data_IF_083450039713
#
_entry.id   IF_083450039713
#
_cell.length_a   1.000
_cell.length_b   1.000
_cell.length_c   1.000
_cell.angle_alpha   90.00
_cell.angle_beta   90.00
_cell.angle_gamma   90.00
#
_symmetry.space_group_name_H-M   'P 1'
#
loop_
_entity.id
_entity.type
_entity.pdbx_description
1 polymer ?
#
# COMPACT_ATOMS: atom_id res chain seq x y z
N UNK A 1 -6.80 7.52 7.35
CA UNK A 1 -8.36 6.19 7.45
C UNK A 1 -8.42 5.65 6.09
N UNK A 2 -8.55 4.24 5.74
CA UNK A 2 -8.00 3.52 4.78
C UNK A 2 -9.81 2.33 5.44
N UNK A 3 -10.62 2.18 3.97
CA UNK A 3 -11.97 1.25 4.43
C UNK A 3 -11.77 0.68 2.92
N UNK A 4 -12.42 -0.99 3.59
CA UNK A 4 -12.43 -1.82 1.94
C UNK A 4 -13.92 -2.32 1.97
N UNK A 5 -14.36 -3.06 0.87
CA UNK A 5 -15.72 -3.41 0.71
C UNK A 5 -15.56 -4.53 -0.76
N UNK A 6 -15.47 -5.79 -0.02
CA UNK A 6 -15.03 -6.74 -1.33
C UNK A 6 -16.83 -7.37 -1.75
N UNK A 7 -16.36 -8.13 -2.72
CA UNK A 7 -17.35 -8.07 -3.39
C UNK A 7 -17.62 -9.28 -4.91
N UNK A 8 -18.22 -9.67 -4.89
CA UNK A 8 -18.27 -10.55 -6.54
C UNK A 8 -17.22 -10.11 -7.73
N UNK A 9 -17.70 -8.79 -7.84
CA UNK A 9 -16.99 -7.76 -8.94
C UNK A 9 -15.30 -7.44 -8.08
N UNK A 10 -14.85 -7.98 -7.48
CA UNK A 10 -13.70 -7.62 -6.63
C UNK A 10 -13.94 -6.82 -5.24
N UNK A 11 -12.70 -6.24 -4.89
CA UNK A 11 -12.78 -5.72 -3.67
C UNK A 11 -12.40 -4.00 -4.32
N UNK A 12 -13.04 -2.97 -3.28
CA UNK A 12 -12.96 -1.95 -3.69
C UNK A 12 -12.47 -0.80 -2.76
N UNK A 13 -11.59 0.20 -2.43
CA UNK A 13 -10.93 0.91 -1.53
C UNK A 13 -11.17 2.49 -1.31
N UNK A 14 -11.45 2.59 -0.27
CA UNK A 14 -11.46 4.54 0.02
C UNK A 14 -10.52 4.45 1.13
N UNK A 15 -9.80 5.65 0.92
CA UNK A 15 -9.56 6.51 1.92
C UNK A 15 -9.25 7.71 2.24
N UNK A 16 -8.43 8.13 3.32
CA UNK A 16 -8.54 9.81 3.84
C UNK A 16 -7.64 9.91 4.59
N UNK A 17 -6.48 11.25 4.19
CA UNK A 17 -5.91 11.24 5.31
C UNK A 17 -5.69 13.01 4.97
N UNK A 18 -5.22 13.79 6.17
CA UNK A 18 -5.09 15.37 5.88
C UNK A 18 -3.44 15.17 5.57
N UNK A 19 -3.55 16.24 4.19
CA UNK A 19 -2.59 16.51 3.54
C UNK A 19 -1.37 17.73 4.17
N UNK A 20 -2.82 18.82 4.69
CA UNK A 20 -2.08 20.16 5.39
C UNK A 20 -3.42 20.49 5.74
N UNK A 21 -2.91 21.46 7.21
CA UNK A 21 -3.62 21.99 8.27
C UNK A 21 -5.23 22.15 7.55
N UNK A 22 -6.29 21.36 7.67
CA UNK A 22 -7.42 21.94 6.68
C UNK A 22 -8.01 21.44 5.55
N UNK A 23 -7.10 20.69 5.21
CA UNK A 23 -6.95 19.59 3.66
C UNK A 23 -6.91 18.38 3.91
N UNK A 24 -7.80 17.63 3.40
CA UNK A 24 -7.93 16.07 3.37
C UNK A 24 -7.95 15.74 1.96
N UNK A 25 -7.09 14.79 1.75
CA UNK A 25 -7.12 14.24 0.52
C UNK A 25 -8.07 13.21 0.92
N UNK A 26 -8.82 12.72 -0.24
CA UNK A 26 -9.89 11.89 -0.38
C UNK A 26 -9.46 10.65 -1.70
N UNK A 27 -9.27 9.02 -1.75
CA UNK A 27 -8.62 8.60 -2.79
C UNK A 27 -9.22 7.58 -2.76
N UNK A 28 -10.10 6.68 -4.04
CA UNK A 28 -10.97 5.51 -3.98
C UNK A 28 -10.38 4.97 -5.38
N UNK A 29 -10.86 3.56 -5.33
CA UNK A 29 -11.02 2.69 -6.21
C UNK A 29 -11.10 1.32 -6.55
N UNK A 30 -10.82 0.56 -7.37
CA UNK A 30 -10.71 -0.31 -7.43
C UNK A 30 -9.42 -1.24 -6.56
N UNK A 31 -9.41 -2.23 -5.88
CA UNK A 31 -7.93 -2.68 -5.67
C UNK A 31 -7.41 -3.22 -6.66
N UNK A 32 -5.34 -2.16 -6.62
CA UNK A 32 -4.92 -2.79 -7.39
C UNK A 32 -4.88 -1.75 -8.46
N UNK A 33 -5.95 -0.43 -8.58
CA UNK A 33 -5.37 -0.01 -9.56
C UNK A 33 -5.36 1.84 -8.73
N UNK A 34 -4.91 2.63 -9.81
CA UNK A 34 -4.57 3.53 -9.29
C UNK A 34 -5.64 4.79 -9.08
N UNK A 35 -6.83 4.11 -9.29
CA UNK A 35 -7.89 5.00 -8.59
C UNK A 35 -8.34 6.38 -9.13
N UNK A 36 -8.86 6.77 -7.78
CA UNK A 36 -9.29 8.27 -8.52
C UNK A 36 -9.00 9.44 -7.42
N UNK A 37 -8.51 10.94 -7.47
CA UNK A 37 -8.75 12.01 -6.24
C UNK A 37 -9.37 12.71 -5.84
N UNK A 38 -9.56 13.47 -5.02
CA UNK A 38 -9.80 14.55 -4.85
C UNK A 38 -9.23 15.39 -3.45
N UNK A 39 -9.47 16.43 -3.27
CA UNK A 39 -9.20 17.19 -2.38
C UNK A 39 -10.21 17.99 -1.72
N UNK A 40 -10.48 17.96 -0.29
CA UNK A 40 -11.70 18.64 0.58
C UNK A 40 -11.00 19.85 1.66
N UNK A 41 -11.22 20.46 1.43
CA UNK A 41 -10.44 21.59 2.27
C UNK A 41 -11.80 22.47 2.63
N UNK A 42 -11.24 22.75 4.23
CA UNK A 42 -12.42 23.36 5.20
C UNK A 42 -12.76 25.23 4.43
N UNK A 43 -13.33 25.48 4.80
CA UNK A 43 -13.74 27.17 4.25
C UNK A 43 -14.74 28.19 5.76
N UNK A 44 -15.03 29.16 5.51
CA UNK A 44 -15.31 29.66 6.66
C UNK A 44 -16.91 29.07 7.17
N UNK A 45 -18.06 28.56 6.30
CA UNK A 45 -18.97 28.06 6.52
C UNK A 45 -18.89 26.21 7.22
N UNK A 46 -17.91 25.34 6.71
CA UNK A 46 -17.54 24.06 6.43
C UNK A 46 -16.42 23.67 6.96
N UNK A 47 -16.18 22.99 7.79
CA UNK A 47 -14.92 22.08 8.06
C UNK A 47 -14.72 21.15 7.40
N UNK A 48 -13.53 20.68 6.72
CA UNK A 48 -13.33 19.24 6.33
C UNK A 48 -13.69 18.15 6.50
N UNK A 49 -13.22 18.23 7.66
CA UNK A 49 -13.25 17.01 8.49
C UNK A 49 -15.16 16.75 8.81
N UNK A 50 -15.63 17.57 8.59
CA UNK A 50 -17.30 16.91 9.07
C UNK A 50 -17.80 16.60 7.91
N UNK A 51 -17.15 17.33 6.71
CA UNK A 51 -17.48 16.21 5.23
C UNK A 51 -16.55 14.77 4.97
N UNK A 52 -15.47 14.78 5.77
CA UNK A 52 -14.98 13.14 5.33
C UNK A 52 -15.82 12.58 6.76
N UNK A 53 -16.14 13.14 7.34
CA UNK A 53 -16.78 12.10 8.54
C UNK A 53 -18.39 11.80 7.74
N UNK A 54 -19.25 12.71 7.36
CA UNK A 54 -20.47 11.86 7.18
C UNK A 54 -19.74 11.12 5.73
N UNK A 55 -18.33 11.46 4.68
CA UNK A 55 -18.42 10.58 3.34
C UNK A 55 -18.00 8.79 4.26
N UNK A 56 -17.39 8.96 5.47
CA UNK A 56 -16.98 7.93 6.02
C UNK A 56 -18.28 7.22 6.42
N UNK A 57 -19.20 7.57 6.86
CA UNK A 57 -20.39 6.99 7.28
C UNK A 57 -21.30 6.74 6.69
N UNK A 58 -21.28 7.49 5.00
CA UNK A 58 -22.10 7.11 3.82
C UNK A 58 -21.24 5.96 3.05
N UNK A 59 -19.91 5.92 3.37
CA UNK A 59 -19.61 4.46 3.01
C UNK A 59 -19.48 3.53 3.99
N UNK A 60 -19.31 3.29 5.19
CA UNK A 60 -19.74 2.32 6.41
C UNK A 60 -20.80 1.87 5.95
N UNK A 61 -22.23 3.06 5.48
CA UNK A 61 -23.61 2.66 5.49
C UNK A 61 -23.36 1.31 4.04
N UNK A 62 -22.70 1.97 3.13
CA UNK A 62 -22.70 0.96 1.81
C UNK A 62 -21.60 0.04 2.36
N UNK A 63 -21.78 -0.61 3.46
CA UNK A 63 -20.68 -1.74 3.76
C UNK A 63 -19.13 -1.77 3.46
N UNK A 64 -18.48 -1.10 3.65
CA UNK A 64 -16.93 -0.58 3.71
C UNK A 64 -16.31 -0.57 5.08
N UNK A 65 -15.77 -1.36 5.69
CA UNK A 65 -15.01 -1.34 6.62
C UNK A 65 -13.45 -1.63 6.51
N UNK A 66 -13.27 -1.27 8.08
CA UNK A 66 -11.33 -1.28 8.15
C UNK A 66 -10.87 -2.62 8.13
N UNK A 67 -9.51 -2.85 7.40
CA UNK A 67 -8.71 -4.34 8.03
C UNK A 67 -8.22 -3.70 8.64
N UNK A 68 -8.50 -5.56 9.69
CA UNK A 68 -7.60 -5.46 10.81
C UNK A 68 -6.20 -5.59 10.68
N UNK A 69 -5.52 -5.40 11.18
CA UNK A 69 -3.64 -5.74 11.29
C UNK A 69 -3.57 -6.96 10.96
N UNK A 70 -4.13 -8.05 11.42
CA UNK A 70 -4.06 -9.57 11.38
C UNK A 70 -4.93 -10.35 9.80
N UNK A 71 -5.71 -9.66 9.60
CA UNK A 71 -6.50 -9.88 8.10
C UNK A 71 -5.53 -9.15 6.51
N UNK A 72 -4.14 -8.68 7.37
CA UNK A 72 -3.13 -8.53 6.02
C UNK A 72 -2.30 -9.48 5.99
N UNK A 73 -2.07 -10.05 4.56
CA UNK A 73 -1.24 -11.03 4.34
C UNK A 73 0.47 -10.10 4.17
N UNK A 74 1.33 -10.93 4.75
CA UNK A 74 2.72 -10.60 5.00
C UNK A 74 3.12 -11.22 3.15
N UNK A 75 3.14 -9.72 2.71
CA UNK A 75 4.37 -9.85 1.31
C UNK A 75 5.74 -9.55 1.59
N UNK A 76 6.60 -10.80 1.16
CA UNK A 76 8.19 -10.70 1.12
C UNK A 76 8.54 -10.19 -0.54
N UNK A 77 9.61 -9.10 -0.52
CA UNK A 77 10.18 -9.24 -2.00
C UNK A 77 11.79 -9.42 -1.51
N UNK A 78 12.29 -10.79 -2.24
CA UNK A 78 13.27 -10.84 -1.87
C UNK A 78 14.59 -10.64 -3.04
N UNK A 79 16.09 -10.56 -2.51
CA UNK A 79 17.13 -10.40 -3.41
C UNK A 79 18.29 -11.14 -2.85
N UNK A 80 18.80 -11.40 -4.03
CA UNK A 80 20.40 -12.35 -3.05
C UNK A 80 21.64 -11.18 -3.04
N UNK A 81 22.36 -11.08 -2.07
CA UNK A 81 23.67 -10.03 -1.66
C UNK A 81 24.75 -10.99 -1.09
N UNK A 82 25.58 -10.50 -1.22
CA UNK A 82 26.89 -11.25 -0.63
C UNK A 82 27.05 -10.38 0.77
N UNK A 83 26.85 -11.95 1.62
CA UNK A 83 27.12 -11.79 2.73
C UNK A 83 26.05 -10.87 3.99
N UNK A 84 26.83 -10.18 4.37
CA UNK A 84 25.76 -8.60 4.81
C UNK A 84 25.11 -7.59 4.17
N UNK A 85 25.60 -8.08 2.80
CA UNK A 85 25.20 -6.77 1.77
C UNK A 85 26.10 -5.71 1.63
N UNK A 86 25.87 -4.99 0.62
CA UNK A 86 27.11 -3.36 0.59
C UNK A 86 25.97 -2.25 1.09
N UNK A 87 26.56 -1.36 0.82
CA UNK A 87 26.31 0.48 1.32
C UNK A 87 25.14 0.12 0.15
N UNK A 88 25.36 -0.01 -1.20
CA UNK A 88 24.47 -0.04 -2.21
C UNK A 88 23.06 -0.93 -2.23
N UNK A 89 23.65 -2.14 -1.93
CA UNK A 89 22.19 -3.42 -1.40
C UNK A 89 21.43 -2.54 -0.23
N UNK A 90 21.93 -1.51 0.74
CA UNK A 90 20.96 -0.83 1.79
C UNK A 90 20.68 0.38 1.07
N UNK A 91 21.06 0.78 0.48
CA UNK A 91 20.47 2.37 -0.36
C UNK A 91 19.25 1.64 -1.25
N UNK A 92 19.68 0.56 -2.11
CA UNK A 92 18.59 0.14 -2.83
C UNK A 92 17.46 -0.29 -2.04
N UNK A 93 17.92 -1.35 -1.12
CA UNK A 93 16.67 -1.55 0.10
C UNK A 93 15.40 -0.57 0.33
N UNK A 94 16.23 1.02 0.70
CA UNK A 94 15.75 2.07 1.12
C UNK A 94 15.10 2.16 -0.30
N UNK A 95 15.34 2.50 -1.15
CA UNK A 95 14.68 3.38 -2.29
C UNK A 95 13.04 2.18 -2.82
N UNK A 96 13.02 0.73 -2.52
CA UNK A 96 12.64 0.02 -3.07
C UNK A 96 11.24 -0.13 -1.71
N UNK A 97 11.32 -0.08 -0.68
CA UNK A 97 10.40 0.43 0.52
C UNK A 97 10.02 1.64 0.29
N UNK A 98 10.33 2.82 -0.54
CA UNK A 98 9.99 3.98 -0.71
C UNK A 98 9.03 3.69 -2.03
N UNK A 99 9.22 3.04 -2.96
CA UNK A 99 8.54 2.95 -4.20
C UNK A 99 7.50 1.95 -3.72
N UNK A 100 7.58 1.26 -3.18
CA UNK A 100 6.38 -0.22 -2.38
C UNK A 100 5.27 0.67 -1.77
N UNK A 101 5.85 1.68 -1.00
CA UNK A 101 4.75 2.65 -0.57
C UNK A 101 4.23 3.23 -1.01
N UNK A 102 4.67 3.55 -2.12
CA UNK A 102 3.96 4.65 -2.56
C UNK A 102 2.90 3.92 -4.10
N UNK A 103 3.82 2.50 -3.93
CA UNK A 103 2.74 1.90 -5.35
C UNK A 103 1.55 1.08 -4.56
N UNK A 104 1.86 0.81 -3.30
CA UNK A 104 1.09 -0.26 -2.42
C UNK A 104 -0.16 1.19 -1.88
N UNK A 105 0.06 2.10 -1.61
CA UNK A 105 -0.59 3.09 -1.03
C UNK A 105 -1.46 3.47 -1.95
N UNK A 106 -1.15 3.92 -3.54
CA UNK A 106 -2.11 4.81 -4.25
C UNK A 106 -2.73 3.54 -5.02
N UNK A 107 -2.44 2.10 -4.59
CA UNK A 107 -3.11 1.26 -5.38
C UNK A 107 -4.52 0.74 -4.46
N UNK A 108 -4.69 0.91 -3.19
CA UNK A 108 -5.02 0.17 -2.27
C UNK A 108 -4.86 -0.60 -1.75
N UNK A 109 -3.64 -1.14 -1.92
CA UNK A 109 -2.94 -2.45 -2.17
C UNK A 109 -2.51 -3.03 -0.19
N UNK A 110 -2.40 -2.20 -0.01
CA UNK A 110 -1.15 -1.93 1.72
C UNK A 110 -0.41 -1.12 1.85
N UNK A 111 0.92 -0.86 2.19
CA UNK A 111 2.07 -0.32 2.74
C UNK A 111 3.21 -1.32 2.42
N UNK A 112 4.40 -0.72 2.83
CA UNK A 112 5.40 -1.25 3.03
C UNK A 112 5.77 -0.89 4.83
N UNK A 113 6.35 -2.12 4.96
CA UNK A 113 6.82 -2.96 6.86
C UNK A 113 8.31 -2.51 6.88
N UNK A 114 8.70 -1.73 5.96
CA UNK A 114 10.59 -2.16 6.45
C UNK A 114 10.93 -3.30 5.87
N UNK A 115 12.74 -3.81 5.68
CA UNK A 115 13.35 -4.38 5.08
C UNK A 115 14.19 -4.92 6.63
N UNK A 116 14.76 -5.91 5.44
CA UNK A 116 16.12 -6.43 6.37
C UNK A 116 17.42 -6.77 5.06
N UNK A 117 18.46 -7.03 6.06
CA UNK A 117 19.64 -7.14 5.05
C UNK A 117 20.67 -8.02 5.80
N UNK A 118 20.85 -9.06 5.29
CA UNK A 118 22.13 -10.28 6.35
C UNK A 118 21.60 -11.47 5.61
N UNK A 119 23.08 -12.15 6.07
CA UNK A 119 22.86 -13.76 5.86
C UNK A 119 22.75 -14.14 4.36
N UNK A 120 23.04 -13.41 3.16
CA UNK A 120 23.08 -13.49 1.64
C UNK A 120 21.72 -12.68 1.07
N UNK A 121 21.29 -12.30 1.55
CA UNK A 121 19.39 -11.59 1.25
C UNK A 121 19.36 -10.17 1.60
N UNK A 122 18.66 -9.44 0.96
CA UNK A 122 18.02 -8.16 1.11
C UNK A 122 16.40 -8.67 0.89
N UNK A 123 16.01 -8.31 2.05
CA UNK A 123 14.33 -8.61 1.66
C UNK A 123 13.69 -7.22 2.08
N UNK A 124 11.90 -6.96 1.61
CA UNK A 124 11.18 -6.31 2.14
C UNK A 124 9.74 -6.80 2.59
N UNK A 125 9.30 -6.51 3.56
CA UNK A 125 8.03 -6.75 4.16
C UNK A 125 6.97 -5.78 3.28
N UNK A 126 5.88 -6.05 3.33
CA UNK A 126 4.58 -5.65 2.83
C UNK A 126 3.74 -5.91 3.77
N UNK A 127 2.24 -5.46 4.15
CA UNK A 127 0.99 -5.75 4.74
C UNK A 127 0.36 -5.43 3.44
N UNK A 128 -0.53 -6.55 2.78
CA UNK A 128 -0.74 -6.19 2.05
C UNK A 128 -2.10 -6.89 1.63
N UNK A 129 -3.15 -6.17 1.61
CA UNK A 129 -4.53 -6.54 1.49
C UNK A 129 -5.19 -8.07 0.96
N UNK A 130 -4.54 -8.15 -0.16
CA UNK A 130 -4.59 -9.27 -1.43
C UNK A 130 -3.43 -9.43 -1.78
N UNK A 131 -2.99 -10.53 -1.80
CA UNK A 131 -1.53 -10.74 -2.04
C UNK A 131 -1.43 -11.02 -3.12
N UNK A 132 -2.29 -11.80 -4.20
CA UNK A 132 -1.92 -12.36 -5.49
C UNK A 132 -2.25 -10.92 -6.51
N UNK A 133 -3.24 -9.86 -6.15
CA UNK A 133 -3.61 -8.88 -6.66
C UNK A 133 -1.90 -7.75 -6.57
N UNK A 134 -1.30 -7.68 -5.09
CA UNK A 134 -0.38 -7.14 -4.83
C UNK A 134 0.81 -7.33 -5.61
N UNK A 135 1.11 -8.98 -5.39
CA UNK A 135 2.29 -9.33 -6.41
C UNK A 135 2.63 -9.05 -7.85
N UNK A 136 0.60 -9.12 -8.39
CA UNK A 136 1.08 -8.75 -9.91
C UNK A 136 0.89 -7.53 -9.98
N UNK A 137 0.30 -6.38 -8.84
CA UNK A 137 0.89 -5.05 -9.19
C UNK A 137 2.64 -4.99 -8.96
N UNK A 138 2.95 -5.19 -8.22
CA UNK A 138 4.53 -4.96 -8.09
C UNK A 138 5.29 -5.07 -9.18
N UNK A 139 5.06 -6.87 -9.73
CA UNK A 139 5.67 -7.45 -10.95
C UNK A 139 5.86 -6.37 -11.74
N UNK A 140 4.32 -5.58 -12.37
CA UNK A 140 4.13 -5.03 -13.19
C UNK A 140 4.99 -3.88 -13.25
N UNK A 141 4.68 -3.12 -11.65
CA UNK A 141 5.54 -1.90 -11.57
C UNK A 141 7.45 -1.94 -11.48
N UNK A 142 7.79 -3.10 -11.10
CA UNK A 142 8.72 -3.16 -10.85
C UNK A 142 9.43 -3.28 -12.42
N UNK A 143 8.99 -3.81 -13.36
CA UNK A 143 9.51 -4.45 -14.83
C UNK A 143 10.30 -3.42 -15.18
N UNK A 144 11.01 -3.06 -15.95
CA UNK A 144 12.46 -2.16 -16.60
C UNK A 144 12.74 -1.77 -15.45
N UNK A 145 13.12 -1.97 -14.43
CA UNK A 145 13.49 -1.01 -13.49
C UNK A 145 14.79 -1.54 -12.67
N UNK A 146 15.78 -0.48 -12.00
CA UNK A 146 17.07 -1.38 -11.03
C UNK A 146 16.71 -2.53 -10.44
N UNK A 147 15.10 -2.74 -10.04
CA UNK A 147 14.26 -3.58 -8.99
C UNK A 147 14.24 -5.02 -9.63
N UNK A 148 13.72 -4.60 -11.29
CA UNK A 148 13.42 -6.41 -11.80
C UNK A 148 13.87 -7.52 -11.57
N UNK A 149 15.37 -7.34 -10.65
CA UNK A 149 16.38 -8.59 -10.34
C UNK A 149 15.98 -9.59 -9.27
N UNK A 150 14.70 -9.30 -8.75
CA UNK A 150 14.32 -9.84 -7.23
C UNK A 150 14.41 -11.48 -7.35
N UNK A 151 14.87 -12.20 -6.32
CA UNK A 151 14.69 -13.51 -6.90
C UNK A 151 13.57 -14.30 -6.30
N UNK A 152 12.64 -13.46 -5.33
CA UNK A 152 10.72 -14.48 -5.62
C UNK A 152 10.40 -13.12 -4.47
N UNK A 153 8.92 -13.52 -4.99
CA UNK A 153 7.97 -12.61 -4.36
C UNK A 153 7.21 -13.77 -3.66
N UNK A 154 6.77 -13.78 -2.06
CA UNK A 154 6.31 -14.75 -1.64
C UNK A 154 5.83 -14.01 -0.52
N UNK A 155 4.89 -15.25 0.15
CA UNK A 155 4.25 -14.73 1.20
C UNK A 155 4.99 -15.48 2.38
N UNK A 156 5.23 -15.01 3.33
CA UNK A 156 5.72 -15.09 4.64
C UNK A 156 4.89 -16.18 5.57
N UNK A 157 3.79 -16.34 5.51
CA UNK A 157 3.33 -17.72 5.88
C UNK A 157 3.30 -19.05 5.01
N UNK A 158 3.90 -19.21 3.75
CA UNK A 158 3.79 -20.12 2.79
C UNK A 158 5.54 -20.42 2.69
N UNK A 159 5.50 -21.14 3.83
CA UNK A 159 7.28 -22.15 3.48
C UNK A 159 6.88 -23.35 3.12
#
# INVERSE_FOLDING_TARGET
MKLYRTSDAGTEYWETWEESPGQHRVHWGQLGTMGESKVVKSSFLRKAEHTIQKEIDERVARGFHPLRPEDHAVLMIEYQVEGMGSEDDLAKRHQLEDRMNETLGWTGLGACDGGSIGSGTMEICSLVVDFDVAKKVIEQDLVDTDFANYARIYREDSE
#
